data_IF_269263721716
#
_entry.id   IF_269263721716
#
_cell.length_a   1.000
_cell.length_b   1.000
_cell.length_c   1.000
_cell.angle_alpha   90.00
_cell.angle_beta   90.00
_cell.angle_gamma   90.00
#
_symmetry.space_group_name_H-M   'P 1'
#
loop_
_entity.id
_entity.type
_entity.pdbx_description
1 polymer ?
#
# COMPACT_ATOMS: atom_id res chain seq x y z
N UNK A 1 -59.04 -38.58 -17.25
CA UNK A 1 -58.62 -39.77 -17.15
C UNK A 1 -57.64 -40.35 -17.70
N UNK A 2 -56.58 -40.52 -17.15
CA UNK A 2 -54.79 -40.97 -17.86
C UNK A 2 -54.16 -39.90 -18.30
N UNK A 3 -52.85 -40.10 -17.81
CA UNK A 3 -51.81 -40.73 -17.16
C UNK A 3 -50.83 -39.97 -16.89
N UNK A 4 -50.50 -39.81 -15.48
CA UNK A 4 -49.58 -39.17 -14.72
C UNK A 4 -48.62 -40.46 -14.55
N UNK A 5 -47.49 -40.45 -14.53
CA UNK A 5 -46.76 -41.48 -13.76
C UNK A 5 -45.62 -42.44 -14.64
N UNK A 6 -44.79 -42.65 -15.58
CA UNK A 6 -43.60 -42.83 -14.96
C UNK A 6 -42.15 -42.06 -15.40
N UNK A 7 -41.61 -41.60 -14.52
CA UNK A 7 -40.40 -41.08 -13.68
C UNK A 7 -39.30 -42.14 -13.69
N UNK A 8 -38.10 -42.03 -14.08
CA UNK A 8 -36.85 -42.12 -13.76
C UNK A 8 -35.94 -41.93 -14.42
N UNK A 9 -34.88 -40.95 -14.06
CA UNK A 9 -33.64 -40.48 -13.73
C UNK A 9 -32.81 -40.23 -15.26
N UNK A 10 -32.25 -38.78 -15.41
CA UNK A 10 -31.27 -38.27 -15.25
C UNK A 10 -31.16 -36.91 -14.60
N UNK A 11 -30.74 -37.59 -13.15
CA UNK A 11 -30.02 -36.93 -12.06
C UNK A 11 -28.72 -36.28 -12.77
N UNK A 12 -28.48 -35.24 -12.21
CA UNK A 12 -27.23 -34.37 -11.60
C UNK A 12 -26.45 -34.18 -13.12
N UNK A 13 -25.96 -32.75 -13.30
CA UNK A 13 -25.46 -32.59 -13.82
C UNK A 13 -25.82 -30.85 -14.51
N UNK A 14 -25.80 -29.51 -14.09
CA UNK A 14 -24.90 -28.69 -13.17
C UNK A 14 -25.67 -27.49 -12.60
N UNK A 15 -26.30 -27.69 -11.94
CA UNK A 15 -26.74 -26.50 -11.02
C UNK A 15 -25.86 -25.99 -9.63
N UNK A 16 -25.00 -26.34 -9.79
CA UNK A 16 -23.28 -26.36 -9.19
C UNK A 16 -22.06 -26.30 -9.36
N UNK A 17 -21.94 -25.34 -10.76
CA UNK A 17 -20.13 -25.29 -10.84
C UNK A 17 -20.72 -23.84 -11.06
N UNK A 18 -19.57 -22.38 -9.86
CA UNK A 18 -18.63 -21.78 -10.09
C UNK A 18 -19.48 -20.24 -11.13
N UNK A 19 -20.24 -19.40 -10.79
CA UNK A 19 -19.58 -18.12 -10.80
C UNK A 19 -20.14 -17.51 -9.43
N UNK A 20 -19.59 -17.48 -8.03
CA UNK A 20 -19.55 -16.72 -7.46
C UNK A 20 -18.43 -15.68 -8.03
N UNK A 21 -19.14 -15.03 -8.97
CA UNK A 21 -17.87 -13.77 -9.92
C UNK A 21 -17.30 -13.29 -8.73
N UNK A 22 -16.05 -13.10 -8.68
CA UNK A 22 -15.84 -12.53 -7.71
C UNK A 22 -15.57 -10.55 -8.28
N UNK A 23 -16.17 -10.35 -8.20
CA UNK A 23 -16.39 -8.73 -8.83
C UNK A 23 -15.50 -7.81 -8.01
N UNK A 24 -14.71 -8.38 -6.12
CA UNK A 24 -13.71 -7.89 -5.97
C UNK A 24 -12.43 -7.77 -6.80
N UNK A 25 -12.04 -8.48 -7.63
CA UNK A 25 -10.74 -9.04 -8.04
C UNK A 25 -10.30 -7.71 -8.65
N UNK A 26 -11.11 -7.95 -10.38
CA UNK A 26 -10.58 -7.31 -11.37
C UNK A 26 -11.14 -5.89 -11.04
N UNK A 27 -12.26 -5.63 -10.29
CA UNK A 27 -13.05 -4.36 -10.29
C UNK A 27 -12.33 -3.52 -9.28
N UNK A 28 -11.83 -4.30 -8.21
CA UNK A 28 -11.05 -2.99 -6.96
C UNK A 28 -9.67 -2.92 -7.52
N UNK A 29 -9.00 -3.63 -8.27
CA UNK A 29 -7.57 -3.60 -8.96
C UNK A 29 -7.03 -1.88 -9.34
N UNK A 30 -8.25 -1.34 -10.54
CA UNK A 30 -7.57 -0.37 -10.56
C UNK A 30 -7.38 0.85 -9.70
N UNK A 31 -8.58 0.94 -8.75
CA UNK A 31 -8.57 1.90 -7.73
C UNK A 31 -7.51 1.42 -6.36
N UNK A 32 -6.94 0.41 -6.11
CA UNK A 32 -5.80 -0.24 -5.69
C UNK A 32 -4.56 0.72 -6.04
N UNK A 33 -4.87 0.26 -7.79
CA UNK A 33 -3.15 0.63 -8.22
C UNK A 33 -3.50 2.41 -8.38
N UNK A 34 -4.81 2.77 -8.40
CA UNK A 34 -4.32 4.61 -8.14
C UNK A 34 -4.32 4.62 -6.78
N UNK A 35 -4.42 4.02 -5.74
CA UNK A 35 -4.03 4.91 -5.00
C UNK A 35 -3.18 4.26 -4.22
N UNK A 36 -2.26 3.20 -5.13
CA UNK A 36 -0.62 2.99 -4.69
C UNK A 36 -0.09 3.90 -5.43
N UNK A 37 -0.21 4.38 -6.74
CA UNK A 37 0.23 5.58 -7.90
C UNK A 37 0.07 6.86 -7.06
N UNK A 38 -0.98 7.43 -6.49
CA UNK A 38 -1.29 8.58 -6.04
C UNK A 38 0.04 8.46 -4.72
N UNK A 39 -0.15 7.32 -3.92
CA UNK A 39 0.69 7.80 -2.98
C UNK A 39 2.44 7.81 -3.71
N UNK A 40 2.57 6.81 -4.53
CA UNK A 40 3.69 7.06 -5.35
C UNK A 40 4.22 8.93 -6.10
N UNK A 41 3.44 9.08 -7.01
CA UNK A 41 3.39 9.90 -8.11
C UNK A 41 4.12 11.70 -6.93
N UNK A 42 3.68 11.75 -5.92
CA UNK A 42 4.15 12.96 -5.13
C UNK A 42 5.70 12.69 -5.17
N UNK A 43 6.33 11.36 -4.80
CA UNK A 43 7.68 11.51 -4.57
C UNK A 43 8.54 11.68 -6.08
N UNK A 44 7.49 11.10 -6.94
CA UNK A 44 8.49 11.64 -8.73
C UNK A 44 8.36 12.77 -8.92
N UNK A 45 7.45 13.60 -8.57
CA UNK A 45 7.35 14.62 -8.97
C UNK A 45 7.72 15.77 -7.96
N UNK A 46 8.00 16.00 -7.08
CA UNK A 46 8.86 16.65 -5.93
C UNK A 46 10.24 16.93 -6.38
N UNK A 47 10.97 15.79 -6.46
CA UNK A 47 12.34 15.19 -6.58
C UNK A 47 12.90 16.19 -8.08
N UNK A 48 12.38 16.81 -9.22
CA UNK A 48 12.74 17.31 -9.87
C UNK A 48 12.35 19.16 -10.01
N UNK A 49 11.41 19.04 -9.38
CA UNK A 49 10.95 20.62 -8.65
C UNK A 49 11.93 21.29 -7.58
N UNK A 50 12.41 20.10 -6.88
CA UNK A 50 13.20 20.36 -5.70
C UNK A 50 14.48 20.44 -6.86
N UNK A 51 14.61 19.76 -7.55
CA UNK A 51 16.26 20.09 -8.20
C UNK A 51 16.24 21.28 -9.17
N UNK A 52 15.16 21.60 -9.63
CA UNK A 52 15.04 23.23 -10.86
C UNK A 52 15.46 24.28 -9.26
N UNK A 53 14.76 24.26 -8.13
CA UNK A 53 15.09 25.39 -7.39
C UNK A 53 16.14 25.38 -6.76
N UNK A 54 17.52 24.49 -6.72
CA UNK A 54 18.30 24.00 -6.41
C UNK A 54 19.25 25.08 -7.61
N UNK A 55 19.33 24.32 -8.89
CA UNK A 55 19.77 24.72 -9.62
C UNK A 55 19.52 26.41 -10.08
N UNK A 56 18.56 26.48 -9.97
CA UNK A 56 18.30 28.40 -10.23
C UNK A 56 18.38 29.36 -9.25
N UNK A 57 17.75 28.98 -7.90
CA UNK A 57 18.21 30.31 -7.13
C UNK A 57 19.49 29.93 -6.40
N UNK A 58 20.24 28.66 -6.30
CA UNK A 58 21.47 28.11 -5.53
C UNK A 58 22.40 28.03 -6.28
N UNK A 59 22.37 28.30 -8.11
CA UNK A 59 23.42 28.33 -8.56
C UNK A 59 24.32 26.72 -8.37
N UNK A 60 23.45 25.77 -7.89
CA UNK A 60 24.10 24.21 -7.31
C UNK A 60 24.50 23.59 -9.02
N UNK A 61 25.78 22.78 -8.82
CA UNK A 61 25.58 21.64 -9.57
C UNK A 61 25.00 20.82 -9.30
N UNK A 62 24.36 20.08 -10.35
CA UNK A 62 23.35 18.82 -10.40
C UNK A 62 23.44 17.66 -9.28
N UNK A 63 25.17 17.43 -9.45
CA UNK A 63 25.79 16.73 -8.28
C UNK A 63 25.65 17.05 -7.42
N UNK A 64 25.97 18.03 -6.71
CA UNK A 64 25.64 18.82 -5.47
C UNK A 64 24.23 18.55 -4.84
N UNK A 65 22.88 19.23 -5.56
CA UNK A 65 21.99 18.59 -5.03
C UNK A 65 21.43 17.42 -5.13
N UNK A 66 22.07 16.85 -6.04
CA UNK A 66 21.00 15.05 -5.68
C UNK A 66 21.93 14.78 -4.41
N UNK A 67 23.27 15.19 -4.12
CA UNK A 67 23.81 14.63 -2.88
C UNK A 67 23.49 15.28 -1.68
N UNK A 68 22.70 16.57 -1.93
CA UNK A 68 21.90 17.26 -0.61
C UNK A 68 20.80 16.64 -0.96
N UNK A 69 19.74 16.16 -1.72
CA UNK A 69 18.70 15.40 -1.35
C UNK A 69 19.09 14.13 -0.95
N UNK A 70 20.01 13.66 -1.66
CA UNK A 70 20.38 11.87 -0.77
C UNK A 70 20.88 12.37 0.44
N UNK A 71 21.26 12.87 1.41
CA UNK A 71 22.34 13.50 2.83
C UNK A 71 21.30 13.47 3.37
N UNK A 72 19.34 13.93 3.02
CA UNK A 72 18.91 13.40 3.65
C UNK A 72 18.42 12.30 4.21
N UNK A 73 18.76 11.29 3.67
CA UNK A 73 18.69 9.71 3.95
C UNK A 73 19.34 9.49 5.63
N UNK A 74 20.31 9.46 5.88
CA UNK A 74 20.56 9.56 7.74
C UNK A 74 19.28 10.11 8.08
N UNK A 75 18.96 10.94 7.96
CA UNK A 75 18.30 11.83 9.12
C UNK A 75 16.58 11.03 9.25
N UNK A 76 15.99 10.59 7.91
CA UNK A 76 14.93 9.71 7.25
C UNK A 76 15.65 8.44 8.77
N UNK A 77 16.39 8.18 8.42
CA UNK A 77 16.75 6.36 9.17
C UNK A 77 16.63 6.42 10.84
N UNK A 78 16.73 7.84 11.11
CA UNK A 78 17.38 8.41 12.46
C UNK A 78 15.64 8.83 12.88
N UNK A 79 14.67 9.41 12.18
CA UNK A 79 13.18 9.42 12.37
C UNK A 79 12.10 8.16 12.02
N UNK A 80 12.49 7.05 11.63
CA UNK A 80 11.71 4.92 11.50
C UNK A 80 12.69 4.97 12.52
N UNK A 81 13.79 5.10 13.29
CA UNK A 81 14.28 4.73 14.20
C UNK A 81 13.77 5.18 15.57
N UNK A 82 13.45 6.18 15.58
CA UNK A 82 12.57 6.97 16.84
C UNK A 82 11.38 6.88 16.68
N UNK A 83 10.35 6.56 15.67
CA UNK A 83 8.94 5.93 15.37
C UNK A 83 8.89 4.57 16.07
N UNK A 84 10.10 3.36 15.36
CA UNK A 84 10.22 2.12 15.83
C UNK A 84 10.18 2.18 17.82
N UNK A 85 11.10 3.05 17.68
CA UNK A 85 11.26 2.95 19.56
C UNK A 85 10.27 3.76 20.90
N UNK A 86 9.21 4.11 19.67
CA UNK A 86 8.18 4.55 20.56
C UNK A 86 7.31 3.73 21.09
N UNK A 87 7.35 2.52 20.44
CA UNK A 87 6.14 1.74 21.18
C UNK A 87 6.93 0.98 21.80
N UNK A 88 8.17 0.63 21.95
CA UNK A 88 9.10 -0.40 22.41
C UNK A 88 9.30 0.36 24.20
N UNK A 89 9.27 1.73 23.84
CA UNK A 89 9.68 2.47 25.29
C UNK A 89 8.24 2.68 26.03
N UNK A 90 7.30 2.58 25.36
CA UNK A 90 5.94 3.43 25.82
C UNK A 90 5.53 1.65 26.41
N UNK A 91 5.61 0.36 26.11
CA UNK A 91 5.62 -0.87 26.25
C UNK A 91 6.49 -1.10 27.90
N UNK A 92 7.83 -0.77 27.79
CA UNK A 92 8.74 -0.62 28.75
C UNK A 92 8.45 0.12 30.00
N UNK A 93 7.80 1.18 29.81
CA UNK A 93 7.63 2.29 30.87
C UNK A 93 5.76 1.86 31.22
N UNK A 94 5.30 1.40 30.91
CA UNK A 94 4.21 0.52 31.34
C UNK A 94 4.58 -0.74 32.21
N UNK A 95 5.24 -1.64 31.68
CA UNK A 95 5.42 -2.91 32.28
C UNK A 95 5.95 -2.15 34.04
N UNK A 96 7.15 -1.52 34.02
CA UNK A 96 7.80 -1.38 34.96
C UNK A 96 6.67 -0.01 35.72
N UNK A 97 5.97 0.09 35.26
CA UNK A 97 4.65 0.92 36.23
C UNK A 97 3.69 -0.28 36.64
N UNK A 98 3.58 -1.19 36.32
CA UNK A 98 2.58 -2.22 36.21
C UNK A 98 2.95 -3.38 37.61
N UNK A 99 4.21 -3.35 37.78
CA UNK A 99 4.98 -4.06 38.58
C UNK A 99 5.43 -3.63 39.87
N UNK A 100 5.06 -2.45 40.13
CA UNK A 100 5.50 -1.85 41.04
C UNK A 100 3.98 -0.84 42.13
#
# INVERSE_FOLDING_TARGET
MGLMASESIMEKGDLRNSSKNPKGGFITLPFIIANEALEKVPSYALVPTMMLYLKTNYHMTMAAGYTLINCGRPLAILLLFWVLLSPILTWVVFFINITC
#
